data_IF_426811635612
#
_entry.id   IF_426811635612
#
_cell.length_a   1.000
_cell.length_b   1.000
_cell.length_c   1.000
_cell.angle_alpha   90.00
_cell.angle_beta   90.00
_cell.angle_gamma   90.00
#
_symmetry.space_group_name_H-M   'P 1'
#
loop_
_entity.id
_entity.type
_entity.pdbx_description
1 polymer ?
#
# COMPACT_ATOMS: atom_id res chain seq x y z
N UNK A 1 0.36 5.14 0.73
CA UNK A 1 1.04 5.52 -0.95
C UNK A 1 1.76 7.18 -0.82
N UNK A 2 2.09 7.79 -1.61
CA UNK A 2 2.59 8.83 -1.55
C UNK A 2 1.45 10.06 -2.16
N UNK A 3 0.08 9.91 -2.23
CA UNK A 3 -1.18 10.17 -3.37
C UNK A 3 -1.82 9.34 -2.74
N UNK A 4 -2.95 9.91 -2.36
CA UNK A 4 -4.37 9.98 -2.48
C UNK A 4 -5.16 10.09 -3.83
N UNK A 5 -6.05 9.43 -4.73
CA UNK A 5 -6.66 9.74 -5.71
C UNK A 5 -7.91 9.83 -5.16
N UNK A 6 -8.77 10.84 -5.11
CA UNK A 6 -10.04 11.09 -5.12
C UNK A 6 -11.22 10.66 -6.30
N UNK A 7 -12.06 10.52 -6.20
CA UNK A 7 -13.05 9.98 -7.19
C UNK A 7 -13.50 11.69 -7.81
N UNK A 8 -13.38 12.00 -9.25
CA UNK A 8 -14.12 12.80 -9.73
C UNK A 8 -14.30 12.65 -11.01
N UNK A 9 -14.10 13.50 -12.50
CA UNK A 9 -14.61 13.16 -13.88
C UNK A 9 -13.40 12.62 -14.47
N UNK A 10 -12.34 12.66 -13.82
CA UNK A 10 -11.21 11.54 -14.93
C UNK A 10 -10.45 10.54 -14.06
N UNK A 11 -11.25 9.83 -12.59
CA UNK A 11 -11.16 8.77 -12.11
C UNK A 11 -12.45 7.88 -11.60
N UNK A 12 -12.90 7.15 -11.92
CA UNK A 12 -13.91 6.11 -10.96
C UNK A 12 -13.43 5.19 -10.33
N UNK A 13 -14.74 4.48 -10.16
CA UNK A 13 -14.39 3.21 -9.43
C UNK A 13 -14.31 1.98 -10.50
N UNK A 14 -14.37 2.04 -12.12
CA UNK A 14 -13.91 1.35 -12.73
C UNK A 14 -12.53 1.64 -12.76
N UNK A 15 -12.14 2.79 -13.07
CA UNK A 15 -10.57 3.02 -13.04
C UNK A 15 -9.34 2.73 -11.98
N UNK A 16 -10.14 2.70 -10.87
CA UNK A 16 -10.08 1.95 -9.66
C UNK A 16 -9.79 0.39 -9.39
N UNK A 17 -10.54 -0.36 -10.11
CA UNK A 17 -10.75 -1.82 -10.35
C UNK A 17 -9.86 -2.01 -11.59
N UNK A 18 -9.72 -1.14 -12.43
CA UNK A 18 -8.03 -1.38 -13.41
C UNK A 18 -7.27 -1.51 -13.09
N UNK A 19 -6.89 -1.27 -11.88
CA UNK A 19 -5.14 -0.82 -11.32
C UNK A 19 -4.48 -1.68 -11.48
N UNK A 20 -3.40 -1.36 -12.06
CA UNK A 20 -2.42 -2.83 -11.72
C UNK A 20 -1.18 -1.84 -10.85
N UNK A 21 -0.35 -3.08 -9.94
CA UNK A 21 0.52 -2.60 -8.78
C UNK A 21 1.64 -3.03 -9.50
N UNK A 22 2.79 -2.74 -9.18
CA UNK A 22 3.98 -3.12 -9.73
C UNK A 22 4.65 -2.77 -7.77
N UNK A 23 5.32 -4.10 -7.41
CA UNK A 23 6.01 -4.29 -6.66
C UNK A 23 7.25 -4.75 -7.21
N UNK A 24 8.51 -3.95 -6.80
CA UNK A 24 9.76 -4.40 -6.66
C UNK A 24 10.85 -4.39 -5.65
N UNK A 25 11.42 -5.43 -5.37
CA UNK A 25 12.67 -5.35 -4.42
C UNK A 25 13.77 -5.51 -5.00
N UNK A 26 14.34 -4.72 -4.49
CA UNK A 26 16.34 -4.59 -4.76
C UNK A 26 17.35 -5.27 -3.84
N UNK A 27 18.05 -5.95 -3.56
CA UNK A 27 18.61 -6.24 -2.27
C UNK A 27 20.35 -6.02 -3.10
N UNK A 28 21.21 -5.31 -1.80
CA UNK A 28 22.77 -5.12 -1.91
C UNK A 28 23.45 -6.92 -2.63
N UNK A 29 22.71 -7.56 -2.58
CA UNK A 29 23.11 -9.28 -2.75
C UNK A 29 23.10 -9.78 -3.97
N UNK A 30 22.33 -8.13 -4.86
CA UNK A 30 21.94 -8.75 -6.22
C UNK A 30 20.60 -9.22 -6.09
N UNK A 31 19.88 -9.69 -5.14
CA UNK A 31 18.29 -10.01 -5.23
C UNK A 31 17.49 -8.89 -6.07
N UNK A 32 17.04 -9.29 -6.99
CA UNK A 32 16.48 -8.35 -7.80
C UNK A 32 14.50 -9.28 -8.39
N UNK A 33 13.84 -8.75 -7.51
CA UNK A 33 12.34 -9.30 -7.34
C UNK A 33 11.08 -8.33 -8.07
N UNK A 34 10.35 -8.94 -8.85
CA UNK A 34 8.83 -8.01 -9.80
C UNK A 34 7.97 -8.87 -9.90
N UNK A 35 6.96 -8.38 -9.00
CA UNK A 35 5.79 -8.41 -9.10
C UNK A 35 4.38 -7.88 -9.84
N UNK A 36 3.61 -7.58 -10.77
CA UNK A 36 2.68 -7.47 -10.95
C UNK A 36 1.57 -7.78 -10.30
N UNK A 37 0.35 -7.38 -9.93
CA UNK A 37 -0.58 -7.51 -9.71
C UNK A 37 -1.96 -6.51 -9.98
N UNK A 38 -3.39 -7.14 -10.39
CA UNK A 38 -4.38 -6.25 -10.48
C UNK A 38 -5.03 -6.74 -9.77
N UNK A 39 -6.02 -5.13 -9.17
CA UNK A 39 -6.84 -4.96 -8.25
C UNK A 39 -8.14 -6.23 -9.07
N UNK A 40 -8.17 -5.96 -10.56
CA UNK A 40 -9.17 -6.73 -10.75
C UNK A 40 -9.40 -8.26 -10.41
N UNK A 41 -8.43 -8.60 -9.98
CA UNK A 41 -8.35 -10.29 -9.20
C UNK A 41 -8.62 -10.17 -8.11
N UNK A 42 -9.37 -9.01 -7.62
CA UNK A 42 -9.86 -9.46 -5.89
C UNK A 42 -10.46 -10.45 -5.77
N UNK A 43 -11.05 -11.32 -5.26
CA UNK A 43 -11.78 -12.72 -4.81
C UNK A 43 -13.28 -11.78 -4.35
N UNK A 44 -13.21 -10.56 -4.03
CA UNK A 44 -13.87 -9.64 -3.51
C UNK A 44 -14.16 -8.06 -4.07
N UNK A 45 -15.36 -7.93 -5.01
CA UNK A 45 -15.53 -6.05 -5.22
C UNK A 45 -15.49 -5.13 -4.11
N UNK A 46 -14.98 -4.01 -4.02
CA UNK A 46 -15.02 -3.11 -3.32
C UNK A 46 -16.23 -2.90 -2.54
N UNK A 47 -17.39 -2.52 -3.30
CA UNK A 47 -18.72 -2.79 -2.60
C UNK A 47 -19.15 -3.61 -1.87
N UNK A 48 -18.86 -4.99 -2.18
CA UNK A 48 -19.15 -5.73 -1.38
C UNK A 48 -18.17 -6.26 0.11
N UNK A 49 -17.11 -5.52 -0.08
CA UNK A 49 -15.90 -5.39 1.10
C UNK A 49 -16.55 -4.26 1.88
N UNK A 50 -16.86 -2.91 1.44
CA UNK A 50 -17.60 -2.05 2.05
C UNK A 50 -19.25 -2.47 2.55
N UNK A 51 -19.69 -3.10 2.25
CA UNK A 51 -21.04 -3.29 3.01
C UNK A 51 -20.66 -4.75 3.69
N UNK A 52 -19.48 -5.42 3.94
CA UNK A 52 -19.26 -6.22 4.88
C UNK A 52 -18.76 -5.45 5.89
N UNK A 53 -18.08 -4.22 6.12
CA UNK A 53 -17.57 -3.39 6.93
C UNK A 53 -18.58 -2.71 7.16
N UNK A 54 -19.44 -1.70 6.88
CA UNK A 54 -20.57 -0.97 7.42
C UNK A 54 -22.12 -1.61 7.11
N UNK A 55 -22.27 -1.25 8.18
CA UNK A 55 -23.40 -2.31 8.89
C UNK A 55 -24.27 -1.36 9.75
N UNK A 56 -25.85 -2.01 9.93
CA UNK A 56 -26.68 -1.07 10.94
C UNK A 56 -26.24 -0.84 12.47
N UNK A 57 -24.83 -1.71 13.01
CA UNK A 57 -24.58 -1.51 14.38
C UNK A 57 -23.20 -0.65 13.90
N UNK A 58 -22.65 -0.35 13.03
CA UNK A 58 -20.98 0.13 12.52
C UNK A 58 -21.22 0.71 11.36
N UNK A 59 -21.94 2.31 11.43
CA UNK A 59 -21.91 3.36 10.51
C UNK A 59 -20.84 4.31 10.22
N UNK A 60 -19.93 4.33 11.41
CA UNK A 60 -18.76 5.11 11.06
C UNK A 60 -19.17 6.96 10.14
N UNK A 61 -19.92 7.43 10.72
CA UNK A 61 -20.67 8.96 10.18
C UNK A 61 -19.25 9.69 10.18
N UNK A 62 -18.41 9.54 10.59
CA UNK A 62 -16.96 10.15 10.08
C UNK A 62 -16.17 9.37 8.83
N UNK A 63 -16.94 8.57 8.34
CA UNK A 63 -16.20 7.69 7.41
C UNK A 63 -15.03 6.58 7.86
N UNK A 64 -14.02 5.73 6.89
CA UNK A 64 -13.15 4.84 7.51
C UNK A 64 -12.62 4.55 6.37
N UNK A 65 -11.41 3.88 7.11
CA UNK A 65 -9.77 3.77 5.94
C UNK A 65 -10.02 2.02 5.69
N UNK A 66 -10.45 1.31 4.78
CA UNK A 66 -10.09 0.19 4.29
C UNK A 66 -9.27 -0.59 3.93
N UNK A 67 -8.27 -1.46 4.48
CA UNK A 67 -7.27 -1.73 3.92
C UNK A 67 -7.39 -3.27 3.06
N UNK A 68 -7.65 -3.06 1.70
CA UNK A 68 -7.88 -4.95 1.16
C UNK A 68 -7.33 -5.77 1.27
N UNK A 69 -5.85 -5.48 2.17
CA UNK A 69 -4.67 -6.28 1.87
C UNK A 69 -3.62 -6.51 1.24
N UNK A 70 -3.20 -7.82 0.54
CA UNK A 70 -1.75 -7.36 0.09
C UNK A 70 -2.32 -8.48 -1.94
N UNK A 71 -2.04 -7.42 -2.28
CA UNK A 71 -2.68 -8.26 -4.13
C UNK A 71 -1.37 -8.78 -4.31
N UNK A 72 0.43 -9.12 -3.54
CA UNK A 72 1.04 -9.82 -4.42
C UNK A 72 1.90 -10.33 -2.98
N UNK A 73 2.30 -11.82 -3.22
CA UNK A 73 3.40 -12.16 -2.16
C UNK A 73 4.25 -12.76 -2.76
N UNK A 74 5.88 -12.66 -2.11
CA UNK A 74 6.72 -13.75 -3.84
C UNK A 74 6.63 -15.07 -3.01
N UNK A 75 6.54 -15.53 -4.15
CA UNK A 75 6.86 -17.09 -4.08
C UNK A 75 8.14 -17.07 -4.24
N UNK A 76 8.97 -16.70 -4.74
CA UNK A 76 10.25 -17.31 -5.14
C UNK A 76 11.56 -17.69 -3.66
N UNK A 77 12.21 -18.18 -3.86
CA UNK A 77 13.40 -18.43 -2.84
C UNK A 77 14.35 -17.47 -3.12
N UNK A 78 14.85 -16.83 -2.01
CA UNK A 78 15.83 -16.18 -2.30
C UNK A 78 17.21 -16.71 -1.59
N UNK A 79 17.38 -17.13 -0.42
CA UNK A 79 19.00 -17.76 0.32
C UNK A 79 19.06 -19.00 -0.10
N UNK A 80 18.22 -20.17 -0.07
CA UNK A 80 18.12 -20.93 -0.74
C UNK A 80 17.22 -21.78 -1.03
N UNK A 81 17.33 -22.77 -1.76
CA UNK A 81 15.48 -23.34 -2.11
C UNK A 81 14.69 -24.36 -1.16
N UNK A 82 13.66 -23.73 -1.44
CA UNK A 82 12.64 -23.97 -0.46
C UNK A 82 12.05 -23.59 0.97
N UNK A 83 13.12 -22.25 1.53
CA UNK A 83 13.33 -21.08 2.52
C UNK A 83 12.02 -20.35 1.84
N UNK A 84 11.65 -19.92 1.25
CA UNK A 84 11.52 -18.98 0.51
C UNK A 84 11.65 -17.73 0.32
N UNK A 85 11.07 -16.59 0.42
CA UNK A 85 11.26 -14.94 0.15
C UNK A 85 11.42 -14.47 1.60
N UNK A 86 12.40 -13.66 1.68
CA UNK A 86 12.55 -13.31 3.03
C UNK A 86 13.36 -11.80 2.83
N UNK A 87 12.93 -10.52 3.15
CA UNK A 87 13.81 -9.50 3.08
C UNK A 87 14.74 -9.31 3.93
N UNK A 88 15.98 -9.02 3.39
CA UNK A 88 17.10 -8.59 3.93
C UNK A 88 17.33 -7.38 4.54
N UNK A 89 18.11 -6.58 5.76
CA UNK A 89 18.29 -5.35 5.98
C UNK A 89 18.81 -4.65 4.91
N UNK A 90 18.61 -3.35 4.75
CA UNK A 90 18.51 -2.51 3.21
C UNK A 90 18.10 -3.12 1.87
N UNK A 91 17.77 -3.73 2.19
CA UNK A 91 16.51 -4.13 0.64
C UNK A 91 15.50 -2.64 0.50
N UNK A 92 15.12 -2.35 -0.57
CA UNK A 92 14.64 -1.46 -1.56
C UNK A 92 13.64 -1.95 -1.69
N UNK A 93 11.99 -2.02 -1.28
CA UNK A 93 10.32 -2.35 -1.42
C UNK A 93 10.29 -1.26 -2.28
N UNK A 94 9.70 -1.12 -3.58
CA UNK A 94 8.71 0.48 -4.11
C UNK A 94 7.39 -0.56 -4.82
N UNK A 95 6.26 -0.04 -4.51
CA UNK A 95 4.88 -0.30 -5.24
C UNK A 95 4.71 0.95 -6.20
N UNK A 96 4.43 0.69 -6.81
CA UNK A 96 4.20 1.87 -7.93
C UNK A 96 3.39 1.34 -8.74
N UNK A 97 2.23 2.51 -9.13
CA UNK A 97 0.84 2.51 -9.86
C UNK A 97 1.08 4.38 -10.36
N UNK A 98 0.74 3.95 -12.07
CA UNK A 98 0.76 5.16 -12.88
C UNK A 98 -0.17 6.58 -12.45
N UNK A 99 -1.38 5.98 -11.40
CA UNK A 99 -1.94 6.79 -10.48
C UNK A 99 -1.62 7.50 -9.41
N UNK A 100 -1.52 6.37 -8.88
CA UNK A 100 -0.98 6.19 -7.38
C UNK A 100 0.39 6.91 -6.97
N UNK A 101 1.56 7.08 -7.97
CA UNK A 101 2.70 7.44 -7.52
C UNK A 101 3.76 5.97 -7.31
N UNK A 102 4.66 6.29 -6.52
CA UNK A 102 5.17 5.16 -6.36
C UNK A 102 5.75 5.82 -4.96
N UNK A 103 5.33 4.23 -3.74
CA UNK A 103 5.85 4.23 -2.46
C UNK A 103 7.40 3.55 -2.30
N UNK A 104 8.00 3.58 -1.73
CA UNK A 104 9.50 3.56 -1.88
C UNK A 104 9.95 3.27 -0.15
N UNK A 105 10.61 2.40 0.43
CA UNK A 105 10.78 1.93 1.51
C UNK A 105 12.16 1.13 1.53
N UNK A 106 13.05 1.60 2.37
CA UNK A 106 14.19 0.55 3.17
C UNK A 106 13.64 -0.31 4.27
N UNK A 107 14.44 -1.51 3.95
CA UNK A 107 13.72 -2.28 5.24
C UNK A 107 15.04 -2.35 5.94
N UNK A 108 14.47 -2.02 7.26
CA UNK A 108 15.17 -1.45 8.78
C UNK A 108 14.46 -2.40 9.88
N UNK A 109 15.59 -2.57 10.71
CA UNK A 109 15.16 -2.66 12.49
C UNK A 109 14.25 -2.14 12.83
N UNK A 110 13.08 -2.81 13.64
CA UNK A 110 12.07 -1.53 14.02
C UNK A 110 13.03 -1.28 15.56
N UNK A 111 13.82 -1.46 15.94
CA UNK A 111 14.45 -0.71 17.06
C UNK A 111 15.80 0.38 16.80
N UNK A 112 16.05 0.32 15.39
CA UNK A 112 17.24 0.90 14.96
C UNK A 112 16.18 2.37 14.37
N UNK A 113 14.70 2.31 14.00
CA UNK A 113 13.99 2.84 13.67
C UNK A 113 13.89 4.28 14.27
N UNK A 114 13.67 5.27 13.67
CA UNK A 114 13.61 7.01 14.78
C UNK A 114 12.10 6.42 15.02
N UNK A 115 11.96 7.21 16.44
CA UNK A 115 10.91 6.82 17.02
C UNK A 115 9.60 7.63 16.11
N UNK A 116 8.46 6.57 16.02
CA UNK A 116 6.61 7.52 15.46
C UNK A 116 6.22 8.59 16.57
N UNK A 117 6.90 9.97 16.26
CA UNK A 117 6.23 10.96 17.04
C UNK A 117 5.37 12.03 16.13
N UNK A 118 5.17 11.68 14.46
CA UNK A 118 4.26 12.22 13.94
C UNK A 118 2.76 12.07 14.00
N UNK A 119 1.53 12.19 15.21
CA UNK A 119 0.53 12.30 15.28
C UNK A 119 -0.25 12.89 14.52
N UNK A 120 -1.44 11.96 14.40
CA UNK A 120 -2.46 12.74 13.97
C UNK A 120 -2.99 14.14 13.66
N UNK A 121 -2.84 14.90 14.90
CA UNK A 121 -2.60 16.42 15.19
C UNK A 121 -1.39 17.57 14.71
N UNK A 122 -0.99 16.63 14.71
CA UNK A 122 0.97 17.52 13.87
C UNK A 122 0.13 17.44 12.56
N UNK A 123 -0.58 16.20 11.80
CA UNK A 123 -0.59 16.04 10.44
C UNK A 123 -1.61 17.39 10.29
N UNK A 124 -3.02 17.10 11.16
CA UNK A 124 -3.76 18.26 10.71
C UNK A 124 -3.44 20.11 11.24
N UNK A 125 -2.37 20.24 12.00
CA UNK A 125 -1.66 21.72 12.11
C UNK A 125 -1.02 21.73 10.37
N UNK A 126 -0.01 20.97 10.06
CA UNK A 126 0.49 20.58 8.56
C UNK A 126 -0.30 21.30 7.45
N UNK A 127 -1.41 20.41 7.29
CA UNK A 127 -2.57 20.58 6.50
C UNK A 127 -3.33 21.92 6.98
N UNK A 128 -3.30 22.24 7.73
CA UNK A 128 -4.13 23.80 8.24
C UNK A 128 -3.06 24.66 8.00
N UNK A 129 -1.57 24.83 8.13
CA UNK A 129 -0.67 25.79 8.03
C UNK A 129 -0.41 25.73 6.20
N UNK A 130 -0.46 25.11 5.48
CA UNK A 130 -0.24 24.76 4.15
C UNK A 130 -1.01 25.60 3.27
N UNK A 131 -2.42 25.84 4.18
CA UNK A 131 -3.73 26.63 3.28
C UNK A 131 -3.53 27.67 3.27
N UNK A 132 -2.17 28.66 3.93
CA UNK A 132 -2.30 30.34 3.72
C UNK A 132 -1.85 30.74 2.54
#
# INVERSE_FOLDING_TARGET
GPLIRLFDETFGLEDARSLELRLTVTGDDGCKLTGVNSVGSLSRGFEDLVSAAHGRHHQYPDGFVLFTGTLFAPTEDRDAAGLGFTHHLGDVVMIANDHLGALRNTVGRSEDLPAWDYGIRTLFADIGAGQR
#
